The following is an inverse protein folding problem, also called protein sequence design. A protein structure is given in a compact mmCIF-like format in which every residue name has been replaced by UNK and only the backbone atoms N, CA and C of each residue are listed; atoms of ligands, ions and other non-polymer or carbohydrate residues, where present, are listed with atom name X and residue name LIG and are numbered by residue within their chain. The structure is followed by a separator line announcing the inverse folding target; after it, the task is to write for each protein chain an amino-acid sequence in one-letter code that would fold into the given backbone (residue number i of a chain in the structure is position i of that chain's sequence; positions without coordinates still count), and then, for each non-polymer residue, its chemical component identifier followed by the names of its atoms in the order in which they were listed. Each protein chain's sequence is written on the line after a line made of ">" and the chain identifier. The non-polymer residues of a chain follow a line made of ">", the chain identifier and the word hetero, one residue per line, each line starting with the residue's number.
data_IF_288890527055
#
_entry.id   IF_288890527055
#
_cell.length_a   1.000
_cell.length_b   1.000
_cell.length_c   1.000
_cell.angle_alpha   90.00
_cell.angle_beta   90.00
_cell.angle_gamma   90.00
#
_symmetry.space_group_name_H-M   'P 1'
#
loop_
_entity.id
_entity.type
_entity.pdbx_description
1 polymer ?
#
# COMPACT_ATOMS: atom_id res chain seq x y z
N UNK A 1 -0.23 4.73 -14.20
CA UNK A 1 -1.36 4.35 -13.17
C UNK A 1 -0.82 2.60 -13.21
N UNK A 2 -1.40 2.13 -11.49
CA UNK A 2 -0.68 1.12 -11.43
C UNK A 2 -2.34 -0.21 -11.20
N UNK A 3 -2.24 -1.18 -11.86
CA UNK A 3 -3.03 -2.04 -12.56
C UNK A 3 -2.91 -3.56 -10.84
N UNK A 4 -4.04 -3.90 -10.76
CA UNK A 4 -4.51 -5.34 -10.05
C UNK A 4 -4.33 -6.27 -10.54
N UNK A 5 -3.62 -7.02 -11.60
CA UNK A 5 -4.20 -8.23 -12.02
C UNK A 5 -4.98 -9.38 -11.15
N UNK A 6 -5.75 -9.66 -10.96
CA UNK A 6 -5.99 -11.32 -10.30
C UNK A 6 -6.04 -12.40 -11.06
N UNK A 7 -5.85 -13.13 -10.35
CA UNK A 7 -5.77 -14.98 -11.40
C UNK A 7 -7.28 -15.16 -11.75
N UNK A 8 -7.29 -15.55 -12.83
CA UNK A 8 -8.73 -15.74 -13.33
C UNK A 8 -9.10 -16.86 -12.29
N UNK A 9 -10.77 -16.36 -12.04
CA UNK A 9 -11.71 -17.19 -11.12
C UNK A 9 -11.09 -16.94 -9.81
N UNK A 10 -10.64 -15.98 -9.43
CA UNK A 10 -10.01 -15.71 -7.59
C UNK A 10 -11.59 -14.96 -6.90
N UNK A 11 -11.58 -15.52 -5.88
CA UNK A 11 -12.92 -15.03 -5.11
C UNK A 11 -12.19 -13.76 -4.81
N UNK A 12 -12.88 -12.18 -4.36
CA UNK A 12 -12.68 -11.37 -3.64
C UNK A 12 -12.22 -12.14 -2.37
N UNK A 13 -11.02 -11.32 -1.67
CA UNK A 13 -10.00 -10.95 -0.70
C UNK A 13 -10.66 -10.81 0.57
N UNK A 14 -11.54 -11.10 1.26
CA UNK A 14 -11.90 -10.59 2.59
C UNK A 14 -11.82 -11.46 3.87
N UNK A 15 -10.69 -10.39 4.89
CA UNK A 15 -10.09 -10.78 6.20
C UNK A 15 -11.32 -10.47 7.17
N UNK A 16 -11.44 -10.67 7.84
CA UNK A 16 -12.31 -10.14 9.52
C UNK A 16 -11.47 -9.23 10.18
N UNK A 17 -11.98 -8.05 10.34
CA UNK A 17 -11.62 -7.53 11.06
C UNK A 17 -10.31 -8.09 11.99
N UNK A 18 -9.39 -7.77 12.79
CA UNK A 18 -8.62 -8.13 13.99
C UNK A 18 -8.83 -7.37 15.11
N UNK A 19 -9.24 -7.98 15.94
CA UNK A 19 -9.22 -7.42 17.47
C UNK A 19 -7.60 -6.41 18.07
N UNK A 20 -8.48 -5.11 18.38
CA UNK A 20 -7.35 -4.71 18.87
C UNK A 20 -7.40 -3.70 19.82
N UNK A 21 -6.09 -3.47 20.42
CA UNK A 21 -6.28 -2.51 21.91
C UNK A 21 -6.99 -1.03 21.01
N UNK A 22 -7.77 -0.09 22.22
CA UNK A 22 -8.08 0.74 21.33
C UNK A 22 -7.64 2.35 21.09
N UNK A 23 -6.06 2.02 21.95
CA UNK A 23 -4.92 2.92 21.35
C UNK A 23 -4.53 2.96 20.25
N UNK A 24 -4.49 1.75 19.85
CA UNK A 24 -4.01 1.17 18.20
C UNK A 24 -5.39 1.83 17.12
N UNK A 25 -6.62 1.33 17.27
CA UNK A 25 -7.18 2.20 16.89
C UNK A 25 -7.82 3.43 16.55
N UNK A 26 -7.80 4.48 17.48
CA UNK A 26 -7.27 5.55 17.45
C UNK A 26 -6.26 6.21 16.58
N UNK A 27 -4.64 5.53 16.55
CA UNK A 27 -3.98 5.95 15.99
C UNK A 27 -4.08 5.57 14.17
N UNK A 28 -4.73 4.33 13.91
CA UNK A 28 -4.98 3.87 12.70
C UNK A 28 -5.93 5.20 12.02
N UNK A 29 -6.97 5.42 12.88
CA UNK A 29 -8.22 6.26 12.61
C UNK A 29 -7.68 7.93 12.16
N UNK A 30 -6.82 8.08 13.08
CA UNK A 30 -6.11 9.22 12.77
C UNK A 30 -5.33 9.82 11.55
N UNK A 31 -4.63 8.63 11.21
CA UNK A 31 -3.92 8.52 10.13
C UNK A 31 -4.19 8.20 8.87
N UNK A 32 -5.69 7.28 9.31
CA UNK A 32 -6.59 7.30 7.86
C UNK A 32 -7.11 8.83 7.22
N UNK A 33 -7.54 9.23 8.70
CA UNK A 33 -8.30 10.93 8.28
C UNK A 33 -7.22 11.82 7.41
N UNK A 34 -5.83 11.34 7.85
CA UNK A 34 -4.95 12.33 7.38
C UNK A 34 -4.52 12.28 5.78
N UNK A 35 -4.99 10.65 5.64
CA UNK A 35 -4.59 9.71 4.13
C UNK A 35 -6.31 10.58 3.14
N UNK A 36 -6.98 10.29 3.69
CA UNK A 36 -8.36 11.07 3.34
C UNK A 36 -8.30 12.68 3.33
N UNK A 37 -7.91 13.40 4.05
CA UNK A 37 -7.27 15.02 3.72
C UNK A 37 -6.86 15.08 2.44
N UNK A 38 -5.52 13.98 2.64
CA UNK A 38 -4.68 14.32 1.44
C UNK A 38 -5.33 13.47 0.26
N UNK A 39 -6.27 12.80 0.06
CA UNK A 39 -7.00 12.73 -1.35
C UNK A 39 -6.32 11.34 -1.50
N UNK A 40 -5.53 10.59 -0.92
CA UNK A 40 -4.46 9.48 -1.06
C UNK A 40 -5.90 7.96 -0.86
N UNK A 41 -6.77 8.75 -0.23
CA UNK A 41 -8.02 7.34 -0.23
C UNK A 41 -9.04 7.74 0.03
N UNK A 42 -10.11 6.68 0.10
CA UNK A 42 -11.59 7.55 -0.61
C UNK A 42 -12.69 6.32 0.40
N UNK A 43 -13.67 6.79 0.73
CA UNK A 43 -14.54 6.01 1.02
C UNK A 43 -14.76 4.85 0.06
N UNK A 44 -15.13 3.63 0.55
CA UNK A 44 -15.16 2.34 -0.20
C UNK A 44 -16.85 1.13 0.49
N UNK A 45 -17.36 1.25 -0.74
CA UNK A 45 -18.63 0.26 -0.67
C UNK A 45 -17.83 -1.50 -1.08
N UNK A 46 -16.78 -1.53 -1.37
CA UNK A 46 -16.22 -2.94 -1.93
C UNK A 46 -16.54 -4.27 -1.52
N UNK A 47 -16.48 -5.22 -2.01
CA UNK A 47 -16.61 -6.67 -1.33
C UNK A 47 -15.33 -6.84 -0.72
N UNK A 48 -14.42 -6.37 -1.22
CA UNK A 48 -12.67 -6.82 -0.76
C UNK A 48 -12.54 -6.04 0.89
N UNK A 49 -11.47 -6.53 1.46
CA UNK A 49 -11.65 -6.06 2.73
C UNK A 49 -10.42 -6.52 3.46
N UNK A 50 -9.23 -5.60 4.24
CA UNK A 50 -8.39 -5.81 4.52
C UNK A 50 -7.63 -5.19 5.78
N UNK A 51 -6.44 -5.55 6.48
CA UNK A 51 -6.55 -4.62 8.10
C UNK A 51 -5.32 -4.09 7.73
N UNK A 52 -5.47 -2.82 8.70
CA UNK A 52 -4.38 -1.88 9.08
C UNK A 52 -3.78 -2.52 10.53
N UNK A 53 -2.12 -2.64 9.74
CA UNK A 53 -1.73 -3.16 10.77
C UNK A 53 -0.33 -1.75 11.31
N UNK A 54 -0.13 -1.61 12.65
CA UNK A 54 0.87 -0.81 13.15
C UNK A 54 2.35 -1.38 13.31
N UNK A 55 2.79 -0.49 12.29
CA UNK A 55 4.54 -1.09 12.80
C UNK A 55 5.12 0.47 13.40
N UNK A 56 6.30 0.00 14.96
CA UNK A 56 6.60 1.45 15.45
C UNK A 56 7.81 1.14 14.56
N UNK A 57 7.95 2.44 13.91
CA UNK A 57 9.61 2.80 13.19
C UNK A 57 10.30 3.37 14.58
N UNK A 58 12.02 3.21 14.45
CA UNK A 58 12.91 3.50 15.08
C UNK A 58 12.72 4.93 16.38
N UNK A 59 11.96 5.93 15.73
CA UNK A 59 11.98 6.67 16.42
C UNK A 59 10.51 6.84 17.10
N UNK A 60 10.34 5.56 17.14
CA UNK A 60 9.07 6.00 18.27
C UNK A 60 7.49 5.78 17.79
N UNK A 61 7.35 6.35 16.72
CA UNK A 61 6.26 6.69 15.65
C UNK A 61 5.66 5.59 15.07
N UNK A 62 4.35 5.38 14.82
CA UNK A 62 3.36 4.49 14.06
C UNK A 62 3.53 4.65 13.04
N UNK A 63 3.43 3.19 12.00
CA UNK A 63 3.20 3.60 10.62
C UNK A 63 1.94 2.74 10.37
N UNK A 64 0.51 3.02 9.93
CA UNK A 64 -0.26 2.07 9.33
C UNK A 64 0.16 1.59 7.70
N UNK A 65 0.09 0.55 7.95
CA UNK A 65 0.26 0.11 6.89
C UNK A 65 -0.79 -1.24 6.50
N UNK A 66 -1.43 -1.62 5.02
CA UNK A 66 -2.18 -2.64 4.93
C UNK A 66 -1.71 -3.88 5.18
N UNK A 67 -2.21 -5.14 5.26
CA UNK A 67 -2.02 -6.27 5.55
C UNK A 67 -3.00 -6.48 3.88
N UNK A 68 -1.83 -6.55 3.03
CA UNK A 68 -2.38 -7.05 1.52
C UNK A 68 -2.12 -8.26 1.31
N UNK A 69 -1.26 -9.14 2.10
CA UNK A 69 -0.65 -10.99 1.88
C UNK A 69 -1.88 -11.60 1.13
N UNK A 70 -3.04 -11.35 1.63
CA UNK A 70 -4.15 -11.99 1.31
C UNK A 70 -4.43 -11.68 -0.52
N UNK A 71 -4.59 -9.96 -0.86
CA UNK A 71 -4.45 -9.99 -1.71
C UNK A 71 -3.23 -9.91 -2.65
N UNK A 72 -2.18 -10.38 -2.56
CA UNK A 72 -1.02 -10.52 -3.14
C UNK A 72 -0.66 -11.82 -3.31
N UNK A 73 -1.49 -13.00 -2.73
CA UNK A 73 -1.76 -14.48 -3.20
C UNK A 73 -2.44 -14.85 -4.32
N UNK A 74 -3.35 -13.65 -4.72
CA UNK A 74 -4.68 -13.98 -5.78
C UNK A 74 -3.97 -13.05 -7.15
N UNK A 75 -3.22 -12.05 -6.72
CA UNK A 75 -2.32 -11.13 -8.09
C UNK A 75 -1.67 -11.91 -8.70
N UNK A 76 -1.64 -11.54 -9.71
CA UNK A 76 -0.54 -12.09 -11.05
C UNK A 76 1.00 -11.13 -10.78
N UNK A 77 1.28 -11.72 -10.82
CA UNK A 77 3.18 -11.52 -10.22
C UNK A 77 3.70 -10.98 -11.54
N UNK A 78 3.71 -9.81 -11.58
CA UNK A 78 4.42 -9.00 -12.27
C UNK A 78 5.76 -9.43 -11.90
N UNK A 79 6.88 -9.50 -13.09
CA UNK A 79 7.80 -9.92 -12.93
C UNK A 79 9.06 -8.36 -14.10
N UNK A 80 9.60 -7.51 -13.63
CA UNK A 80 10.09 -6.82 -14.33
C UNK A 80 11.47 -7.27 -14.28
N UNK A 81 12.13 -7.15 -15.38
CA UNK A 81 13.31 -7.20 -15.72
C UNK A 81 14.77 -6.56 -15.08
N UNK A 82 14.50 -6.63 -13.42
CA UNK A 82 15.59 -5.42 -12.44
C UNK A 82 16.97 -6.17 -13.23
N UNK A 83 17.63 -4.59 -13.63
CA UNK A 83 19.37 -5.14 -14.01
C UNK A 83 20.18 -5.59 -13.05
N UNK A 84 20.76 -6.22 -13.15
CA UNK A 84 22.23 -6.53 -12.05
C UNK A 84 22.56 -6.01 -11.32
N UNK A 85 23.32 -5.95 -9.84
CA UNK A 85 23.89 -4.88 -9.13
C UNK A 85 24.89 -4.79 -9.78
N UNK A 86 25.71 -5.37 -10.54
CA UNK A 86 26.97 -5.33 -10.93
C UNK A 86 26.69 -4.42 -12.55
N UNK A 87 25.93 -4.38 -13.13
CA UNK A 87 25.38 -4.15 -14.37
C UNK A 87 24.97 -2.41 -14.23
N UNK A 88 24.22 -2.21 -12.97
CA UNK A 88 23.99 -0.78 -12.36
C UNK A 88 25.03 -0.06 -12.26
N UNK A 89 26.34 -0.83 -11.05
CA UNK A 89 27.53 0.01 -10.85
C UNK A 89 28.39 -0.15 -11.93
N UNK A 90 28.74 -1.03 -12.97
CA UNK A 90 29.37 -0.32 -14.05
C UNK A 90 28.92 0.54 -14.57
N UNK A 91 27.63 0.61 -15.17
CA UNK A 91 27.21 2.51 -15.26
C UNK A 91 27.19 3.35 -14.87
N UNK A 92 27.76 2.89 -13.05
CA UNK A 92 27.62 4.13 -12.32
C UNK A 92 29.39 4.39 -12.57
N UNK A 93 29.98 3.74 -12.82
CA UNK A 93 31.65 3.74 -12.54
C UNK A 93 31.83 4.51 -13.68
N UNK A 94 31.53 5.05 -14.85
CA UNK A 94 31.43 6.33 -15.77
C UNK A 94 31.33 7.88 -15.48
N UNK A 95 30.74 8.26 -14.42
CA UNK A 95 30.13 9.65 -13.56
C UNK A 95 31.38 9.79 -12.32
N UNK A 96 31.63 11.21 -12.71
CA UNK A 96 32.21 11.47 -11.37
C UNK A 96 31.83 11.90 -10.37
N UNK A 97 30.63 12.14 -10.19
CA UNK A 97 29.37 12.78 -9.03
C UNK A 97 28.18 11.90 -9.14
N UNK A 98 27.87 11.85 -8.31
CA UNK A 98 27.21 10.69 -7.89
C UNK A 98 25.80 11.73 -6.24
N UNK A 99 24.39 11.47 -7.00
CA UNK A 99 23.48 12.34 -5.94
C UNK A 99 22.43 11.83 -6.11
N UNK A 100 22.12 10.65 -4.51
CA UNK A 100 21.54 9.99 -4.12
C UNK A 100 19.52 10.64 -4.13
N UNK A 101 18.47 10.20 -4.71
CA UNK A 101 17.68 11.09 -4.49
C UNK A 101 16.59 9.89 -3.84
N UNK A 102 15.62 10.01 -2.62
CA UNK A 102 14.89 9.60 -2.17
C UNK A 102 13.13 9.98 -2.49
N UNK A 103 12.44 9.11 -2.82
CA UNK A 103 10.94 9.86 -2.73
C UNK A 103 10.53 9.59 -1.87
N UNK A 104 9.50 10.40 -1.09
CA UNK A 104 9.00 10.40 0.20
C UNK A 104 7.23 10.08 -0.15
N UNK A 105 6.61 9.25 0.36
CA UNK A 105 5.75 8.68 0.27
C UNK A 105 5.77 7.80 -1.40
N UNK A 106 6.38 7.32 -2.23
CA UNK A 106 6.70 6.99 -3.27
C UNK A 106 5.57 5.89 -3.77
N UNK A 107 4.90 5.02 -3.32
CA UNK A 107 4.32 4.11 -3.60
C UNK A 107 2.61 5.33 -3.63
N UNK A 108 2.29 6.22 -2.80
CA UNK A 108 1.49 6.84 -2.32
C UNK A 108 1.51 8.04 -3.59
N UNK A 109 2.49 7.93 -4.34
CA UNK A 109 2.67 9.24 -5.27
C UNK A 109 2.01 8.11 -7.11
N UNK A 110 1.77 7.09 -6.60
CA UNK A 110 1.31 6.60 -8.43
C UNK A 110 0.02 5.84 -8.07
N UNK A 111 -0.90 6.77 -8.77
CA UNK A 111 -2.64 6.68 -8.87
C UNK A 111 -2.87 4.86 -9.57
N UNK A 112 -3.78 4.96 -8.57
CA UNK A 112 -4.21 3.22 -8.84
C UNK A 112 -5.28 3.19 -9.73
N UNK A 113 -5.25 2.55 -10.64
CA UNK A 113 -6.31 2.24 -11.90
C UNK A 113 -8.02 2.16 -11.55
N UNK A 114 -9.01 3.24 -11.98
CA UNK A 114 -10.14 3.41 -10.93
C UNK A 114 -11.04 2.15 -10.64
N UNK A 115 -11.07 0.90 -11.86
CA UNK A 115 -11.09 -0.28 -11.92
C UNK A 115 -10.72 -1.27 -10.89
N UNK A 116 -9.46 -0.40 -10.60
CA UNK A 116 -8.10 -1.81 -9.29
C UNK A 116 -8.62 -0.95 -7.95
N UNK A 117 -9.17 0.43 -7.72
CA UNK A 117 -9.15 0.82 -6.49
C UNK A 117 -9.50 0.26 -5.16
N UNK A 118 -11.12 -0.80 -6.14
CA UNK A 118 -12.12 -1.22 -4.75
C UNK A 118 -10.94 -2.67 -3.82
N UNK A 119 -9.73 -3.22 -4.53
CA UNK A 119 -9.63 -4.24 -4.71
C UNK A 119 -8.35 -4.06 -3.56
N UNK A 120 -7.67 -2.37 -3.16
CA UNK A 120 -7.14 -2.25 -2.06
C UNK A 120 -7.98 -1.93 -1.23
N UNK A 121 -9.25 -2.16 -0.85
CA UNK A 121 -9.98 -2.01 0.30
C UNK A 121 -9.42 -2.40 1.82
N UNK A 122 -9.72 -1.60 3.20
CA UNK A 122 -8.99 -1.87 4.33
C UNK A 122 -10.35 -1.17 5.07
N UNK A 123 -10.20 -1.80 6.31
CA UNK A 123 -10.98 -1.44 7.23
C UNK A 123 -10.64 -0.29 8.82
N UNK A 124 -11.49 0.75 8.87
CA UNK A 124 -11.13 1.11 10.14
C UNK A 124 -12.09 0.87 10.87
N UNK A 125 -12.41 1.53 12.18
CA UNK A 125 -13.06 1.20 13.57
C UNK A 125 -14.81 1.33 12.95
N UNK A 126 -14.89 2.02 12.15
CA UNK A 126 -16.14 2.90 11.82
C UNK A 126 -16.21 2.77 10.78
N UNK A 127 -15.57 2.97 9.35
CA UNK A 127 -15.42 3.11 7.78
C UNK A 127 -14.63 2.01 7.18
N UNK A 128 -15.15 1.78 6.25
CA UNK A 128 -13.71 1.16 4.82
C UNK A 128 -14.00 2.09 3.44
N UNK A 129 -12.16 1.95 4.08
CA UNK A 129 -12.12 2.89 2.73
C UNK A 129 -10.86 2.49 2.16
N UNK A 130 -10.43 2.98 0.62
CA UNK A 130 -9.73 2.24 -0.33
C UNK A 130 -8.97 3.61 -0.91
N UNK A 131 -7.32 3.34 -1.42
CA UNK A 131 -6.48 3.96 -1.76
C UNK A 131 -7.03 4.31 -3.46
N UNK A 132 -6.57 5.89 -3.66
CA UNK A 132 -6.70 6.32 -4.60
C UNK A 132 -5.53 6.20 -5.65
N UNK A 133 -4.56 6.91 -5.15
CA UNK A 133 -2.87 6.53 -4.74
C UNK A 133 -2.39 5.55 -4.45
#
# INVERSE_FOLDING_TARGET
>A
MHRIELVPSSASSVVPRYRRPPHMEEEIERQADELLKKGKVQLSTSAFGHNPVLAKKKEGSWRVCVDFKPLNKITVKQKFPMPRVDEILHRLQRSAVYSPFDFAEAFLQIPIHPEDRHKTAFHTRTRKLQYTS
#
